data_IF_186239087302
#
_entry.id   IF_186239087302
#
_cell.length_a   1.000
_cell.length_b   1.000
_cell.length_c   1.000
_cell.angle_alpha   90.00
_cell.angle_beta   90.00
_cell.angle_gamma   90.00
#
_symmetry.space_group_name_H-M   'P 1'
#
loop_
_entity.id
_entity.type
_entity.pdbx_description
1 polymer ?
#
# COMPACT_ATOMS: atom_id res chain seq x y z
N UNK A 1 10.09 3.14 -20.47
CA UNK A 1 10.50 3.04 -19.05
C UNK A 1 9.82 4.51 -17.96
N UNK A 2 9.57 5.43 -18.14
CA UNK A 2 9.12 6.67 -17.62
C UNK A 2 8.02 6.12 -16.99
N UNK A 3 6.81 6.11 -18.53
CA UNK A 3 5.63 6.03 -18.06
C UNK A 3 5.34 4.49 -17.14
N UNK A 4 6.01 3.71 -16.95
CA UNK A 4 5.74 2.32 -16.12
C UNK A 4 6.21 3.15 -14.63
N UNK A 5 7.02 3.99 -14.04
CA UNK A 5 7.35 4.55 -13.06
C UNK A 5 6.20 5.17 -12.69
N UNK A 6 5.57 6.71 -13.77
CA UNK A 6 4.05 6.81 -13.35
C UNK A 6 3.41 6.55 -12.85
N UNK A 7 2.89 5.40 -13.73
CA UNK A 7 1.87 4.07 -13.68
C UNK A 7 2.06 3.66 -11.97
N UNK A 8 3.14 3.25 -11.66
CA UNK A 8 3.55 2.61 -10.30
C UNK A 8 3.29 4.03 -9.51
N UNK A 9 4.14 4.94 -9.63
CA UNK A 9 3.34 6.11 -8.41
C UNK A 9 2.21 6.52 -8.73
N UNK A 10 1.28 6.41 -9.51
CA UNK A 10 -0.40 7.00 -9.52
C UNK A 10 -0.84 5.82 -8.73
N UNK A 11 -0.49 4.42 -8.95
CA UNK A 11 -1.25 3.26 -8.14
C UNK A 11 -1.20 3.23 -7.22
N UNK A 12 0.39 3.56 -6.54
CA UNK A 12 0.54 3.85 -4.90
C UNK A 12 0.12 4.88 -4.46
N UNK A 13 -0.45 6.33 -5.36
CA UNK A 13 -1.19 7.36 -4.56
C UNK A 13 -2.49 6.53 -4.41
N UNK A 14 -3.12 5.86 -5.41
CA UNK A 14 -4.58 5.68 -4.92
C UNK A 14 -4.68 4.60 -3.68
N UNK A 15 -3.10 3.94 -3.32
CA UNK A 15 -3.94 2.74 -2.45
C UNK A 15 -3.56 3.63 -0.93
N UNK A 16 -2.96 5.02 -0.97
CA UNK A 16 -3.02 5.76 0.08
C UNK A 16 -4.20 6.32 0.31
N UNK A 17 -4.58 7.13 -0.69
CA UNK A 17 -6.22 7.65 -0.83
C UNK A 17 -7.05 6.52 -0.62
N UNK A 18 -7.00 5.22 -0.47
CA UNK A 18 -7.91 4.21 0.11
C UNK A 18 -7.47 4.04 1.71
N UNK A 19 -6.37 3.73 1.85
CA UNK A 19 -5.61 3.61 3.49
C UNK A 19 -6.06 4.43 3.85
N UNK A 20 -6.74 5.96 3.55
CA UNK A 20 -7.29 6.86 4.49
C UNK A 20 -8.42 6.96 5.21
N UNK A 21 -9.10 5.55 4.38
CA UNK A 21 -10.74 5.14 4.78
C UNK A 21 -10.66 4.21 5.69
N UNK A 22 -9.55 3.31 5.92
CA UNK A 22 -9.35 2.43 6.73
C UNK A 22 -8.90 2.48 8.30
N UNK A 23 -9.26 1.94 9.30
CA UNK A 23 -8.87 2.42 10.64
C UNK A 23 -7.49 1.88 10.77
N UNK A 24 -6.38 2.30 11.43
CA UNK A 24 -5.42 2.15 11.80
C UNK A 24 -5.38 0.34 12.18
N UNK A 25 -5.70 -0.15 12.56
CA UNK A 25 -5.80 -1.50 13.10
C UNK A 25 -5.44 -1.92 12.16
N UNK A 26 -6.87 -1.67 11.12
CA UNK A 26 -6.82 -3.47 9.82
C UNK A 26 -5.36 -2.94 8.91
N UNK A 27 -4.79 -1.70 9.29
CA UNK A 27 -3.94 -1.66 8.50
C UNK A 27 -2.52 -2.00 8.96
N UNK A 28 -2.68 -2.42 10.38
CA UNK A 28 -1.79 -3.07 10.77
C UNK A 28 -1.69 -4.33 10.96
N UNK A 29 -3.33 -4.90 10.71
CA UNK A 29 -3.14 -6.30 11.02
C UNK A 29 -2.35 -7.31 10.37
N UNK A 30 -2.36 -8.58 11.24
CA UNK A 30 -1.40 -9.31 10.24
C UNK A 30 -1.71 -10.40 9.73
N UNK A 31 -1.10 -10.46 8.65
CA UNK A 31 -2.33 -11.36 7.51
C UNK A 31 -1.35 -12.46 6.86
N UNK A 32 -1.68 -13.40 6.22
CA UNK A 32 -0.56 -14.47 5.89
C UNK A 32 -0.20 -14.18 4.38
N UNK A 33 1.06 -13.74 4.14
CA UNK A 33 1.46 -13.66 2.91
C UNK A 33 2.47 -12.07 2.78
N UNK A 34 3.25 -12.21 1.54
CA UNK A 34 4.03 -11.40 1.86
C UNK A 34 5.07 -10.65 3.39
N UNK A 35 4.47 -9.58 3.59
CA UNK A 35 5.43 -9.25 4.69
C UNK A 35 4.57 -8.86 5.53
N UNK A 36 3.44 -9.09 5.54
CA UNK A 36 2.38 -9.34 6.74
C UNK A 36 1.64 -8.33 7.24
N UNK A 37 1.68 -7.07 6.50
CA UNK A 37 0.63 -6.56 6.74
C UNK A 37 0.26 -5.33 5.29
N UNK A 38 -0.66 -4.73 5.54
CA UNK A 38 -1.03 -3.50 4.30
C UNK A 38 -0.27 -2.79 4.33
N UNK A 39 0.08 -1.61 5.87
CA UNK A 39 0.97 -0.81 5.81
C UNK A 39 2.35 -0.87 5.54
N UNK A 40 3.15 -2.03 6.07
CA UNK A 40 4.36 -2.61 5.98
C UNK A 40 4.27 -3.11 5.03
N UNK A 41 3.44 -3.32 3.77
CA UNK A 41 3.74 -3.75 2.30
C UNK A 41 4.01 -2.45 1.76
N UNK A 42 3.16 -1.18 1.54
CA UNK A 42 3.56 0.05 1.11
C UNK A 42 4.73 0.94 1.60
N UNK A 43 4.99 0.29 2.84
CA UNK A 43 6.33 1.13 3.52
C UNK A 43 7.79 0.26 2.77
N UNK A 44 6.95 -0.91 2.49
CA UNK A 44 8.31 -1.90 1.84
C UNK A 44 8.78 -1.51 0.59
N UNK A 45 7.81 -1.31 -0.44
CA UNK A 45 7.73 -0.68 -1.89
C UNK A 45 7.98 0.90 -1.82
#
# INVERSE_FOLDING_TARGET
>A
MLKLFEYNWQVRKDWFDWCDTVSEEELLKRRTGGIGSILYTLYHI
#
